data_IF_401920400271
#
_entry.id   IF_401920400271
#
_cell.length_a   1.000
_cell.length_b   1.000
_cell.length_c   1.000
_cell.angle_alpha   90.00
_cell.angle_beta   90.00
_cell.angle_gamma   90.00
#
_symmetry.space_group_name_H-M   'P 1'
#
loop_
_entity.id
_entity.type
_entity.pdbx_description
1 polymer ?
#
# COMPACT_ATOMS: atom_id res chain seq x y z
N UNK A 1 -9.01 -13.91 11.39
CA UNK A 1 -9.70 -13.16 9.97
C UNK A 1 -8.56 -12.31 9.38
N UNK A 2 -8.17 -12.52 7.80
CA UNK A 2 -7.15 -11.63 7.35
C UNK A 2 -8.13 -10.40 7.33
N UNK A 3 -7.71 -9.44 7.60
CA UNK A 3 -7.77 -8.05 7.42
C UNK A 3 -7.47 -6.97 6.44
N UNK A 4 -8.54 -6.39 4.89
CA UNK A 4 -7.61 -5.68 4.44
C UNK A 4 -7.65 -4.14 4.49
N UNK A 5 -6.68 -3.26 4.09
CA UNK A 5 -6.86 -1.65 3.80
C UNK A 5 -6.78 -1.83 2.25
N UNK A 6 -7.83 -1.24 2.09
CA UNK A 6 -7.95 -0.71 0.74
C UNK A 6 -8.19 0.61 0.59
N UNK A 7 -7.31 1.22 -0.15
CA UNK A 7 -7.10 2.49 -0.69
C UNK A 7 -7.35 3.19 -2.02
N UNK A 8 -7.76 3.67 -2.76
CA UNK A 8 -8.03 4.35 -3.78
C UNK A 8 -7.59 5.86 -4.03
N UNK A 9 -5.93 6.22 -4.86
CA UNK A 9 -5.35 7.52 -4.60
C UNK A 9 -6.09 7.89 -6.14
N UNK A 10 -6.79 7.73 -6.94
CA UNK A 10 -7.03 8.49 -8.26
C UNK A 10 -7.98 9.27 -7.87
N UNK A 11 -7.42 10.64 -8.42
CA UNK A 11 -8.28 11.82 -8.38
C UNK A 11 -9.50 11.31 -9.10
N UNK A 12 -9.33 10.88 -10.08
CA UNK A 12 -10.59 10.46 -10.56
C UNK A 12 -11.47 9.59 -9.93
N UNK A 13 -13.01 10.26 -9.66
CA UNK A 13 -13.91 9.43 -8.95
C UNK A 13 -14.57 8.25 -9.90
N UNK A 14 -15.06 7.18 -9.88
CA UNK A 14 -15.87 6.30 -10.71
C UNK A 14 -14.75 5.40 -10.92
N UNK A 15 -15.59 4.12 -11.68
CA UNK A 15 -14.61 3.11 -11.73
C UNK A 15 -14.44 3.33 -14.15
N UNK A 16 -13.07 2.74 -14.23
CA UNK A 16 -13.08 2.66 -15.50
C UNK A 16 -13.97 1.87 -16.49
N UNK A 17 -14.82 2.27 -17.76
CA UNK A 17 -16.01 0.94 -18.60
C UNK A 17 -16.94 0.96 -17.40
N UNK A 18 -17.09 1.86 -16.35
CA UNK A 18 -18.62 1.75 -15.90
C UNK A 18 -19.01 3.17 -15.87
N UNK A 19 -18.01 4.34 -15.32
CA UNK A 19 -18.60 5.85 -14.94
C UNK A 19 -17.74 6.45 -16.08
N UNK A 20 -18.68 7.56 -16.75
CA UNK A 20 -17.67 8.28 -17.70
C UNK A 20 -16.50 8.93 -16.86
N UNK A 21 -15.50 9.29 -17.66
CA UNK A 21 -14.37 9.56 -16.78
C UNK A 21 -13.80 8.79 -15.65
N UNK A 22 -14.36 7.20 -15.67
CA UNK A 22 -14.03 6.73 -14.41
C UNK A 22 -12.41 6.10 -14.52
N UNK A 23 -11.85 6.07 -12.92
CA UNK A 23 -10.32 5.79 -13.43
C UNK A 23 -10.15 4.06 -13.25
N UNK A 24 -9.10 3.57 -13.77
CA UNK A 24 -8.85 2.60 -14.18
C UNK A 24 -8.32 1.85 -12.80
N UNK A 25 -7.28 2.79 -12.08
CA UNK A 25 -6.71 2.26 -11.00
C UNK A 25 -7.40 1.78 -10.17
N UNK A 26 -8.88 2.41 -10.05
CA UNK A 26 -10.02 2.19 -8.74
C UNK A 26 -10.78 0.59 -9.39
N UNK A 27 -10.95 0.56 -11.03
CA UNK A 27 -11.42 -0.43 -11.50
C UNK A 27 -10.49 -1.99 -10.76
N UNK A 28 -9.18 -1.39 -10.94
CA UNK A 28 -8.32 -2.71 -10.76
C UNK A 28 -8.48 -3.47 -8.87
N UNK A 29 -8.58 -2.32 -8.58
CA UNK A 29 -8.57 -1.99 -6.67
C UNK A 29 -9.68 -2.44 -6.66
N UNK A 30 -11.17 -2.46 -6.76
CA UNK A 30 -12.12 -2.89 -7.06
C UNK A 30 -12.30 -4.06 -7.40
N UNK A 31 -11.52 -4.51 -8.38
CA UNK A 31 -11.45 -5.77 -8.62
C UNK A 31 -11.49 -7.27 -7.57
N UNK A 32 -9.94 -6.45 -7.46
CA UNK A 32 -9.20 -7.04 -6.39
C UNK A 32 -10.35 -7.64 -5.33
N UNK A 33 -10.74 -6.48 -4.44
CA UNK A 33 -11.24 -6.66 -3.53
C UNK A 33 -12.52 -7.62 -3.87
N UNK A 34 -13.49 -7.27 -4.76
CA UNK A 34 -15.05 -8.11 -5.03
C UNK A 34 -13.96 -9.14 -5.25
N UNK A 35 -13.32 -9.64 -6.08
CA UNK A 35 -12.92 -11.43 -6.08
C UNK A 35 -12.48 -11.71 -5.05
N UNK A 36 -11.53 -11.42 -3.81
CA UNK A 36 -11.17 -11.54 -2.61
C UNK A 36 -12.63 -11.52 -1.64
N UNK A 37 -13.28 -10.90 -1.38
CA UNK A 37 -14.89 -11.10 -0.82
C UNK A 37 -15.50 -12.13 -1.09
N UNK A 38 -15.66 -12.10 -2.58
CA UNK A 38 -16.74 -13.72 -3.42
C UNK A 38 -16.12 -14.92 -2.76
N UNK A 39 -14.97 -15.13 -2.06
CA UNK A 39 -14.40 -16.21 -1.68
C UNK A 39 -14.17 -16.57 -0.45
N UNK A 40 -13.97 -14.91 0.40
CA UNK A 40 -14.15 -15.18 1.56
C UNK A 40 -14.74 -13.67 2.46
N UNK A 41 -16.14 -14.42 2.08
CA UNK A 41 -16.99 -12.97 3.17
C UNK A 41 -16.86 -12.68 4.43
N UNK A 42 -16.42 -13.21 4.68
CA UNK A 42 -15.63 -13.10 6.41
C UNK A 42 -14.42 -12.16 6.53
N UNK A 43 -13.82 -12.19 5.55
CA UNK A 43 -12.91 -11.21 5.80
C UNK A 43 -13.33 -10.02 5.80
N UNK A 44 -12.38 -8.72 6.59
CA UNK A 44 -12.67 -7.51 7.05
C UNK A 44 -11.83 -6.54 6.19
N UNK A 45 -12.34 -5.68 5.36
CA UNK A 45 -12.09 -4.40 4.67
C UNK A 45 -12.26 -2.95 5.34
N UNK A 46 -11.29 -2.54 5.50
CA UNK A 46 -11.26 -0.98 5.69
C UNK A 46 -10.94 -0.49 4.61
N UNK A 47 -11.82 0.46 3.78
CA UNK A 47 -11.94 1.46 2.83
C UNK A 47 -11.44 2.42 3.00
N UNK A 48 -10.90 3.34 1.98
CA UNK A 48 -10.17 4.73 2.47
C UNK A 48 -10.33 5.13 0.73
N UNK A 49 -11.05 6.02 0.50
CA UNK A 49 -10.79 6.97 -0.99
C UNK A 49 -10.32 7.98 -0.47
N UNK A 50 -8.74 7.97 -0.69
CA UNK A 50 -7.64 9.25 -0.30
C UNK A 50 -7.43 10.11 -1.83
N UNK A 51 -8.03 9.24 -2.70
CA UNK A 51 -8.15 10.60 -4.12
C UNK A 51 -9.07 11.37 -3.97
N UNK A 52 -9.77 11.47 -3.14
CA UNK A 52 -11.68 12.40 -2.97
C UNK A 52 -11.39 12.85 -1.84
N UNK A 53 -10.57 12.13 -0.94
CA UNK A 53 -10.88 12.70 1.00
C UNK A 53 -9.09 12.41 1.25
N UNK A 54 -8.35 13.19 0.34
CA UNK A 54 -6.71 13.85 0.93
C UNK A 54 -6.56 13.72 1.97
N UNK A 55 -5.56 12.90 2.77
CA UNK A 55 -5.14 13.64 4.52
C UNK A 55 -4.40 14.51 4.26
N UNK A 56 -4.33 14.50 5.19
CA UNK A 56 -3.86 16.30 5.83
C UNK A 56 -2.13 15.98 5.32
N UNK A 57 -1.31 17.08 4.71
CA UNK A 57 -0.08 17.23 4.94
C UNK A 57 0.44 17.18 6.23
N UNK A 58 1.86 16.88 6.31
CA UNK A 58 2.78 17.03 7.15
C UNK A 58 3.27 18.91 7.58
N UNK A 59 2.79 19.17 8.51
CA UNK A 59 2.76 20.54 8.66
C UNK A 59 3.95 20.52 10.20
N UNK A 60 4.65 21.61 10.52
CA UNK A 60 5.04 21.89 11.56
C UNK A 60 4.92 21.35 12.64
N UNK A 61 3.55 21.61 13.06
CA UNK A 61 2.66 21.12 14.86
C UNK A 61 2.66 19.16 14.27
N UNK A 62 2.51 18.90 13.31
CA UNK A 62 2.76 16.96 12.90
C UNK A 62 4.40 16.88 13.62
N UNK A 63 5.31 17.69 13.07
CA UNK A 63 6.52 17.30 13.14
C UNK A 63 6.86 17.45 14.73
N UNK A 64 6.68 18.42 15.42
CA UNK A 64 6.92 18.89 16.61
C UNK A 64 5.77 18.10 17.44
N UNK A 65 4.90 17.42 17.00
CA UNK A 65 4.26 16.14 18.00
C UNK A 65 4.74 15.13 17.75
N UNK A 66 5.63 14.44 16.15
CA UNK A 66 5.98 13.20 16.26
C UNK A 66 7.04 12.80 16.98
N UNK A 67 8.01 13.69 16.81
CA UNK A 67 9.35 13.65 17.30
C UNK A 67 8.75 13.92 19.10
N UNK A 68 8.34 14.33 19.72
CA UNK A 68 7.81 14.68 20.89
C UNK A 68 7.61 13.83 21.65
N UNK A 69 8.68 12.97 22.36
CA UNK A 69 8.25 11.48 23.28
C UNK A 69 7.01 11.22 23.97
N UNK A 70 6.21 10.62 24.29
CA UNK A 70 4.63 11.03 24.34
C UNK A 70 4.69 11.39 25.80
N UNK A 71 5.58 10.99 26.85
CA UNK A 71 5.49 11.52 28.10
C UNK A 71 5.71 12.88 28.41
N UNK A 72 6.51 14.16 27.37
CA UNK A 72 6.28 14.91 27.21
C UNK A 72 5.44 15.50 25.79
N UNK A 73 4.38 15.13 25.68
CA UNK A 73 3.10 15.42 24.76
C UNK A 73 2.55 16.58 25.57
N UNK A 74 2.15 17.53 24.68
CA UNK A 74 1.30 19.07 25.32
C UNK A 74 -0.54 18.23 24.95
N UNK A 75 -1.49 18.33 25.39
CA UNK A 75 -2.72 18.04 24.84
C UNK A 75 -3.22 18.57 23.19
N UNK A 76 -2.57 19.78 22.49
CA UNK A 76 -2.66 19.98 21.23
C UNK A 76 -1.78 18.98 20.34
N UNK A 77 -0.59 18.41 20.69
CA UNK A 77 -0.31 17.15 20.08
C UNK A 77 -0.93 16.22 19.81
N UNK A 78 -1.78 15.54 20.75
CA UNK A 78 -2.49 14.51 20.58
C UNK A 78 -3.30 14.80 19.23
N UNK A 79 -3.81 16.10 19.42
CA UNK A 79 -4.94 16.58 18.20
C UNK A 79 -4.29 16.80 16.80
N UNK A 80 -3.28 17.24 16.89
CA UNK A 80 -2.10 17.12 15.75
C UNK A 80 -1.80 15.28 15.29
N UNK A 81 -1.92 14.78 16.08
CA UNK A 81 -1.42 13.19 15.14
C UNK A 81 -2.69 12.42 15.15
N UNK A 82 -3.78 13.23 15.34
CA UNK A 82 -5.25 12.37 15.62
C UNK A 82 -5.49 11.53 14.53
N UNK A 83 -4.87 12.27 13.20
CA UNK A 83 -5.36 11.91 11.74
C UNK A 83 -4.19 10.38 11.61
N UNK A 84 -3.13 11.17 11.84
CA UNK A 84 -1.88 10.04 11.64
C UNK A 84 -1.54 9.03 12.37
N UNK A 85 -2.69 8.95 13.75
CA UNK A 85 -2.55 7.38 14.52
C UNK A 85 -3.94 6.85 13.71
N UNK A 86 -4.81 7.16 13.55
CA UNK A 86 -5.75 6.59 12.29
C UNK A 86 -5.40 5.96 11.71
N UNK A 87 -4.42 6.05 11.12
CA UNK A 87 -3.94 6.03 9.16
C UNK A 87 -3.11 4.56 9.63
N UNK A 88 -2.36 4.96 11.18
CA UNK A 88 -1.05 3.61 11.27
C UNK A 88 -1.96 2.93 11.91
N UNK A 89 -2.93 3.10 12.67
CA UNK A 89 -3.87 1.78 13.04
C UNK A 89 -4.49 0.66 12.15
N UNK A 90 -5.35 1.67 11.54
CA UNK A 90 -5.52 0.75 10.07
C UNK A 90 -4.45 -0.21 9.46
N UNK A 91 -3.42 0.97 9.29
CA UNK A 91 -2.27 -0.02 9.05
C UNK A 91 -1.74 -1.36 9.32
N UNK A 92 -1.72 -0.69 10.47
CA UNK A 92 -1.31 -1.75 11.60
C UNK A 92 -2.09 -3.10 11.85
N UNK A 93 -3.26 -2.80 11.38
CA UNK A 93 -4.36 -4.57 11.44
C UNK A 93 -4.43 -4.59 10.09
N UNK A 94 -4.20 -4.05 9.49
CA UNK A 94 -4.01 -4.77 7.93
C UNK A 94 -3.20 -6.27 7.69
N UNK A 95 -3.49 -7.08 7.11
CA UNK A 95 -2.75 -8.61 6.97
C UNK A 95 -2.16 -8.06 5.15
N UNK A 96 -3.50 -7.47 4.46
CA UNK A 96 -3.07 -7.05 2.96
C UNK A 96 -3.63 -5.78 2.49
N UNK A 97 -2.49 -4.70 2.48
CA UNK A 97 -2.41 -3.51 1.83
C UNK A 97 -3.31 -2.91 0.47
N UNK A 98 -4.56 -3.19 0.10
CA UNK A 98 -4.52 -3.01 -1.52
C UNK A 98 -4.67 -1.42 -1.86
N UNK A 99 -3.54 -1.37 -3.04
CA UNK A 99 -3.24 0.74 -3.31
C UNK A 99 -3.54 0.69 -4.36
N UNK A 100 -5.00 1.24 -4.98
CA UNK A 100 -5.18 1.62 -6.32
C UNK A 100 -4.81 3.05 -6.86
N UNK A 101 -3.97 3.05 -7.66
CA UNK A 101 -2.85 4.14 -7.88
C UNK A 101 -2.70 4.63 -9.45
N UNK A 102 -3.23 6.23 -9.74
CA UNK A 102 -2.55 6.15 -11.01
C UNK A 102 -0.96 6.39 -11.11
N UNK A 103 0.01 6.79 -12.54
CA UNK A 103 1.26 7.26 -12.07
C UNK A 103 1.10 8.84 -12.56
N UNK A 104 0.84 9.60 -11.85
CA UNK A 104 0.89 11.44 -12.14
C UNK A 104 2.32 11.48 -11.89
N UNK A 105 2.69 12.39 -12.79
CA UNK A 105 3.97 13.16 -13.44
C UNK A 105 4.92 12.23 -12.83
N UNK A 106 4.88 10.86 -13.47
CA UNK A 106 6.07 10.02 -13.28
C UNK A 106 6.52 9.20 -11.58
N UNK A 107 5.31 9.55 -10.32
CA UNK A 107 5.49 9.23 -9.32
C UNK A 107 3.83 9.16 -8.97
N UNK A 108 4.02 9.17 -7.18
CA UNK A 108 2.87 9.07 -6.41
C UNK A 108 1.70 10.64 -7.03
N UNK A 109 0.27 9.77 -6.91
CA UNK A 109 -0.49 11.34 -6.08
C UNK A 109 -0.08 11.97 -5.13
N UNK A 110 -0.01 13.14 -4.85
CA UNK A 110 0.16 13.95 -3.99
C UNK A 110 -0.71 13.18 -2.55
N UNK A 111 -1.89 12.96 -2.73
CA UNK A 111 -2.63 12.64 -1.43
C UNK A 111 -1.94 11.51 -1.14
N UNK A 112 -0.97 10.13 -2.18
CA UNK A 112 -1.04 9.02 -1.80
C UNK A 112 0.38 9.35 -1.02
N UNK A 113 0.83 10.05 -1.24
CA UNK A 113 2.54 10.42 -0.81
C UNK A 113 2.41 11.36 1.05
N UNK A 114 0.79 12.63 1.09
CA UNK A 114 0.50 12.66 2.26
C UNK A 114 0.20 11.27 3.07
N UNK A 115 -0.21 10.27 2.29
CA UNK A 115 -0.87 9.25 2.95
C UNK A 115 0.51 8.11 3.64
N UNK A 116 1.32 8.73 2.67
CA UNK A 116 2.77 7.67 2.92
C UNK A 116 3.01 8.41 4.40
N UNK A 117 3.23 10.27 3.86
CA UNK A 117 3.81 10.61 5.30
C UNK A 117 3.34 10.49 6.35
N UNK A 118 2.16 10.53 6.33
CA UNK A 118 1.38 10.31 7.56
C UNK A 118 1.43 8.92 8.01
N UNK A 119 1.78 7.82 7.75
CA UNK A 119 1.90 6.31 8.54
C UNK A 119 3.50 6.18 8.77
N UNK A 120 4.02 7.02 8.20
CA UNK A 120 5.71 6.67 8.84
C UNK A 120 5.59 7.46 9.75
N UNK A 121 5.70 6.49 10.92
CA UNK A 121 5.91 7.06 12.12
C UNK A 121 7.02 6.57 13.19
N UNK A 122 7.91 7.49 13.67
CA UNK A 122 8.79 6.92 14.76
C UNK A 122 8.08 6.16 16.06
N UNK A 123 8.19 5.00 16.25
CA UNK A 123 7.82 4.46 17.14
C UNK A 123 6.32 3.59 17.25
N UNK A 124 5.76 3.48 15.91
CA UNK A 124 4.46 3.23 15.55
C UNK A 124 4.75 2.09 14.41
N UNK A 125 5.61 2.66 13.46
CA UNK A 125 5.66 1.95 12.04
C UNK A 125 7.31 1.77 11.67
N UNK A 126 8.27 2.66 12.39
CA UNK A 126 9.69 2.34 12.28
C UNK A 126 10.27 2.92 13.73
N UNK A 127 11.12 2.01 14.17
CA UNK A 127 12.03 1.99 15.14
C UNK A 127 13.45 2.41 15.06
N UNK A 128 14.27 2.79 16.27
CA UNK A 128 15.60 3.68 16.22
C UNK A 128 16.11 2.10 17.15
N UNK A 129 17.39 2.12 16.63
CA UNK A 129 18.79 1.05 17.19
C UNK A 129 20.00 1.64 17.57
N UNK A 130 20.00 2.58 18.31
CA UNK A 130 21.45 3.44 18.38
C UNK A 130 22.74 3.04 18.70
N UNK A 131 22.43 1.24 18.77
CA UNK A 131 23.64 0.51 18.28
C UNK A 131 24.15 0.39 16.80
N UNK A 132 23.78 0.61 16.05
CA UNK A 132 24.03 0.46 14.40
C UNK A 132 23.60 1.89 14.00
N UNK A 133 24.53 3.28 14.49
CA UNK A 133 24.58 4.82 13.52
C UNK A 133 24.44 4.35 12.20
N UNK A 134 24.78 3.56 11.49
CA UNK A 134 25.40 3.25 9.99
C UNK A 134 23.84 3.01 9.48
N UNK A 135 22.92 2.55 10.05
CA UNK A 135 21.31 1.85 9.66
C UNK A 135 20.79 1.81 11.08
N UNK A 136 19.85 2.97 11.64
CA UNK A 136 19.57 2.91 12.87
C UNK A 136 18.17 2.49 12.77
N UNK A 137 17.50 2.48 11.57
CA UNK A 137 16.62 2.28 11.04
C UNK A 137 15.65 0.62 11.75
N UNK A 138 14.65 0.63 12.45
CA UNK A 138 14.08 -0.82 12.65
C UNK A 138 12.90 -0.84 12.13
N UNK A 139 12.88 -1.64 11.00
CA UNK A 139 11.21 -1.93 10.77
C UNK A 139 10.22 -2.43 11.65
N UNK A 140 9.46 -1.96 12.07
CA UNK A 140 8.21 -2.56 12.82
C UNK A 140 7.36 -3.36 12.53
N UNK A 141 6.71 -3.54 11.00
CA UNK A 141 5.52 -4.03 10.75
C UNK A 141 6.49 -5.73 10.07
N UNK A 142 7.84 -5.84 10.65
CA UNK A 142 8.60 -6.83 10.27
C UNK A 142 7.65 -8.68 11.34
N UNK A 143 7.10 -7.57 12.38
CA UNK A 143 6.79 -8.69 13.25
C UNK A 143 5.77 -10.00 12.69
N UNK A 144 5.16 -9.32 11.91
CA UNK A 144 4.67 -10.44 10.90
C UNK A 144 4.46 -10.28 9.17
N UNK A 145 4.59 -11.25 8.05
CA UNK A 145 3.90 -11.04 6.96
C UNK A 145 2.96 -10.38 6.99
N UNK A 146 3.30 -9.38 5.90
CA UNK A 146 2.01 -8.70 5.35
C UNK A 146 2.24 -8.25 3.63
N UNK A 147 1.09 -8.58 2.99
CA UNK A 147 1.20 -8.28 1.64
C UNK A 147 0.85 -7.05 1.26
N UNK A 148 1.65 -6.10 0.41
CA UNK A 148 1.01 -4.80 -0.10
C UNK A 148 0.89 -5.40 -1.81
N UNK A 149 -0.35 -4.85 -1.98
CA UNK A 149 -0.76 -4.87 -3.59
C UNK A 149 -1.12 -3.55 -4.20
N UNK A 150 -0.42 -3.65 -5.64
CA UNK A 150 -0.14 -2.09 -5.29
C UNK A 150 -0.59 -2.09 -7.18
N UNK A 151 -1.79 -1.54 -7.33
CA UNK A 151 -2.52 -1.74 -8.81
C UNK A 151 -2.71 -0.19 -9.15
N UNK A 152 -2.02 0.06 -10.45
CA UNK A 152 -1.81 0.95 -11.32
C UNK A 152 -2.20 1.41 -12.31
N UNK A 153 -2.58 2.84 -12.92
CA UNK A 153 -3.14 2.86 -14.17
C UNK A 153 -1.74 4.38 -14.66
N UNK A 154 -1.10 4.04 -15.99
CA UNK A 154 -0.32 4.62 -16.32
C UNK A 154 -0.81 5.23 -18.21
N UNK A 155 -0.26 6.37 -18.15
CA UNK A 155 -0.82 7.32 -19.57
C UNK A 155 0.06 6.47 -20.66
N UNK A 156 1.45 6.41 -20.56
CA UNK A 156 2.27 5.48 -21.64
C UNK A 156 2.07 4.28 -21.60
N UNK A 157 3.67 3.71 -22.05
CA UNK A 157 3.73 2.47 -21.43
C UNK A 157 5.07 2.16 -21.69
N UNK A 158 5.41 0.89 -20.84
CA UNK A 158 6.86 0.39 -20.70
C UNK A 158 7.90 0.83 -19.42
N UNK A 159 7.33 1.32 -18.48
CA UNK A 159 7.10 1.90 -17.05
C UNK A 159 7.46 0.70 -16.61
N UNK A 160 7.39 -0.66 -16.73
CA UNK A 160 7.80 -1.85 -15.72
C UNK A 160 9.09 -1.97 -16.36
N UNK A 161 9.64 -3.33 -15.70
CA UNK A 161 11.00 -3.56 -15.72
C UNK A 161 11.33 -4.20 -16.58
N UNK A 162 12.30 -3.45 -17.19
CA UNK A 162 13.02 -3.50 -18.76
C UNK A 162 12.60 -3.05 -19.90
N UNK A 163 11.40 -2.27 -19.85
CA UNK A 163 10.53 -1.27 -20.72
C UNK A 163 11.50 -0.16 -20.25
N UNK A 164 10.98 0.52 -22.32
CA UNK A 164 11.85 1.33 -22.37
C UNK A 164 11.69 3.27 -21.64
N UNK A 165 10.75 2.99 -20.85
CA UNK A 165 10.42 4.08 -19.68
C UNK A 165 10.34 3.58 -18.67
N UNK A 166 11.12 2.19 -17.91
CA UNK A 166 11.26 1.95 -16.66
C UNK A 166 11.88 2.71 -15.98
N UNK A 167 12.91 3.77 -16.49
CA UNK A 167 14.05 5.02 -15.73
C UNK A 167 13.08 5.78 -14.99
N UNK A 168 11.71 6.25 -15.46
CA UNK A 168 11.07 7.17 -15.56
C UNK A 168 9.86 6.44 -14.89
N UNK A 169 9.87 5.75 -14.10
CA UNK A 169 9.11 4.91 -12.89
C UNK A 169 9.45 5.36 -11.68
N UNK A 170 8.74 6.60 -11.05
CA UNK A 170 9.15 6.53 -9.72
C UNK A 170 7.71 6.52 -8.30
N UNK A 171 7.02 5.52 -9.32
CA UNK A 171 6.04 5.59 -8.45
C UNK A 171 5.94 4.42 -7.74
N UNK A 172 5.86 3.12 -8.28
CA UNK A 172 6.35 1.51 -7.87
C UNK A 172 7.11 1.60 -6.75
N UNK A 173 8.56 2.10 -7.59
CA UNK A 173 9.71 1.82 -6.58
C UNK A 173 10.07 2.74 -5.53
N UNK A 174 9.05 3.94 -5.56
CA UNK A 174 8.99 4.89 -3.94
C UNK A 174 8.22 3.72 -3.02
N UNK A 175 6.90 3.49 -3.77
CA UNK A 175 6.14 2.81 -2.95
C UNK A 175 6.37 1.57 -2.47
N UNK A 176 7.30 0.64 -2.97
CA UNK A 176 8.70 -0.26 -2.92
C UNK A 176 9.31 -0.03 -1.39
N UNK A 177 10.13 1.44 -1.88
CA UNK A 177 11.54 1.31 -1.13
C UNK A 177 10.45 2.01 0.75
N UNK A 178 9.29 2.65 0.52
CA UNK A 178 8.33 3.35 1.81
C UNK A 178 8.09 2.35 2.35
N UNK A 179 7.22 1.33 1.95
CA UNK A 179 6.47 0.17 2.15
C UNK A 179 7.73 -0.68 3.07
N UNK A 180 8.81 -1.17 2.06
CA UNK A 180 10.28 -2.17 2.73
C UNK A 180 10.98 -1.28 4.03
N UNK A 181 10.71 -0.07 4.30
CA UNK A 181 11.26 0.46 5.10
C UNK A 181 10.30 0.52 6.27
N UNK A 182 9.02 0.30 6.42
CA UNK A 182 8.44 0.18 7.63
C UNK A 182 8.61 -1.47 7.85
N UNK A 183 8.76 -2.18 7.14
CA UNK A 183 8.57 -3.69 7.04
C UNK A 183 8.08 -4.34 6.29
N UNK A 184 6.75 -3.59 5.16
CA UNK A 184 6.56 -4.86 4.32
C UNK A 184 7.01 -4.92 2.97
N UNK A 185 7.44 -6.37 3.33
CA UNK A 185 8.37 -6.88 1.95
C UNK A 185 7.73 -7.54 0.76
N UNK A 186 6.66 -7.66 0.91
CA UNK A 186 6.22 -9.19 0.18
C UNK A 186 4.93 -8.18 -1.08
N UNK A 187 5.57 -7.59 -1.80
CA UNK A 187 5.18 -6.52 -2.73
C UNK A 187 4.86 -7.06 -4.24
N UNK A 188 3.20 -6.79 -4.48
CA UNK A 188 2.55 -7.46 -5.83
C UNK A 188 2.62 -5.99 -6.73
N UNK A 189 2.92 -6.53 -8.07
CA UNK A 189 2.86 -4.99 -9.08
C UNK A 189 1.77 -5.14 -10.14
N UNK A 190 0.72 -4.88 -10.78
CA UNK A 190 0.35 -5.23 -11.88
C UNK A 190 -0.43 -3.74 -12.58
N UNK A 191 0.20 -3.26 -13.30
CA UNK A 191 -0.64 -2.46 -14.12
C UNK A 191 -1.29 -2.44 -15.49
N UNK A 192 -2.36 -1.48 -15.38
CA UNK A 192 -2.58 -0.89 -17.04
C UNK A 192 -2.15 -0.17 -17.37
N UNK A 193 -1.34 0.33 -18.61
CA UNK A 193 -0.66 1.19 -19.68
C UNK A 193 -1.16 1.31 -21.01
N UNK A 194 -0.66 2.63 -21.41
CA UNK A 194 -1.78 3.35 -22.77
C UNK A 194 -2.43 3.78 -22.61
N UNK A 195 -2.81 4.48 -21.55
CA UNK A 195 -4.34 5.09 -21.24
C UNK A 195 -4.24 6.14 -22.44
N UNK A 196 -3.12 6.99 -22.61
CA UNK A 196 -3.38 8.04 -23.06
C UNK A 196 -3.46 8.00 -25.13
N UNK A 197 -2.81 6.83 -25.37
CA UNK A 197 -2.87 5.60 -26.49
C UNK A 197 -4.42 5.59 -26.68
N UNK A 198 -5.05 4.57 -26.31
CA UNK A 198 -6.25 4.29 -25.73
C UNK A 198 -7.00 3.00 -26.77
N UNK A 199 -7.68 2.80 -27.74
CA UNK A 199 -8.38 1.46 -28.60
C UNK A 199 -7.64 0.12 -28.03
N UNK A 200 -7.59 -0.12 -28.80
CA UNK A 200 -6.74 -1.77 -28.76
C UNK A 200 -5.87 -2.39 -27.44
N UNK A 201 -4.95 -1.41 -27.46
CA UNK A 201 -3.64 -1.37 -26.77
C UNK A 201 -4.18 -0.87 -25.68
N UNK A 202 -4.89 -0.01 -24.97
CA UNK A 202 -5.79 -0.13 -23.59
C UNK A 202 -6.72 -1.22 -23.28
N UNK A 203 -7.37 -1.54 -24.71
CA UNK A 203 -8.42 -2.30 -23.71
C UNK A 203 -7.51 -4.12 -23.62
N UNK A 204 -6.68 -4.07 -24.24
CA UNK A 204 -5.44 -5.75 -24.39
C UNK A 204 -4.93 -5.60 -23.10
N UNK A 205 -3.87 -4.41 -22.61
CA UNK A 205 -3.69 -3.83 -21.79
C UNK A 205 -4.72 -3.93 -19.96
N UNK A 206 -5.97 -3.61 -20.15
CA UNK A 206 -6.79 -3.70 -19.28
C UNK A 206 -7.51 -5.45 -19.17
N UNK A 207 -7.63 -5.95 -20.08
CA UNK A 207 -7.84 -7.23 -19.96
C UNK A 207 -6.88 -8.38 -19.46
N UNK A 208 -5.61 -7.82 -19.71
CA UNK A 208 -4.08 -8.18 -19.13
C UNK A 208 -4.50 -8.30 -17.59
N UNK A 209 -4.52 -7.06 -17.32
CA UNK A 209 -4.13 -6.81 -15.64
C UNK A 209 -5.18 -7.17 -14.97
N UNK A 210 -6.88 -7.55 -15.49
CA UNK A 210 -8.16 -8.16 -14.86
C UNK A 210 -7.83 -9.33 -14.59
N UNK A 211 -6.93 -10.35 -15.70
CA UNK A 211 -6.15 -11.77 -15.38
C UNK A 211 -5.78 -11.78 -14.07
N UNK A 212 -4.45 -11.15 -14.01
CA UNK A 212 -3.30 -11.16 -13.12
C UNK A 212 -3.94 -10.87 -12.07
N UNK A 213 -5.09 -10.00 -11.68
CA UNK A 213 -5.65 -9.20 -10.45
C UNK A 213 -6.21 -10.64 -10.27
N UNK A 214 -7.16 -11.59 -10.59
CA UNK A 214 -8.23 -13.00 -10.58
C UNK A 214 -6.85 -13.97 -9.96
N UNK A 215 -5.97 -14.07 -10.52
CA UNK A 215 -5.34 -15.15 -10.61
C UNK A 215 -4.22 -14.54 -8.90
N UNK A 216 -3.58 -13.29 -8.75
CA UNK A 216 -2.97 -13.23 -7.88
C UNK A 216 -4.01 -13.06 -6.44
N UNK A 217 -5.63 -13.24 -6.56
CA UNK A 217 -6.23 -13.04 -5.37
C UNK A 217 -6.19 -14.33 -5.07
N UNK A 218 -6.36 -15.33 -5.84
CA UNK A 218 -5.98 -17.30 -6.09
C UNK A 218 -5.09 -17.27 -5.16
N UNK A 219 -3.68 -16.76 -5.74
CA UNK A 219 -2.31 -16.80 -4.89
C UNK A 219 -2.61 -16.41 -3.45
N UNK A 220 -2.96 -15.49 -3.49
CA UNK A 220 -3.26 -14.82 -1.97
C UNK A 220 -3.97 -15.88 -1.16
N UNK A 221 -4.62 -16.07 -1.23
CA UNK A 221 -6.03 -16.60 -0.54
C UNK A 221 -5.57 -17.76 -0.16
N UNK A 222 -4.49 -18.76 -1.01
CA UNK A 222 -4.09 -19.62 -0.82
C UNK A 222 -3.01 -19.77 0.25
N UNK A 223 -1.98 -18.91 -0.19
CA UNK A 223 -0.93 -18.79 0.48
C UNK A 223 -1.18 -18.50 2.01
N UNK A 224 -2.54 -17.25 2.33
CA UNK A 224 -3.11 -16.70 3.31
C UNK A 224 -3.67 -17.95 4.41
N UNK A 225 -3.99 -18.52 3.83
CA UNK A 225 -5.07 -20.20 4.85
C UNK A 225 -4.26 -21.09 4.97
N UNK A 226 -3.37 -20.99 4.53
CA UNK A 226 -2.22 -22.31 5.04
C UNK A 226 -2.20 -22.33 6.66
N UNK A 227 -2.48 -23.10 7.41
CA UNK A 227 -1.69 -23.41 8.80
C UNK A 227 -0.48 -23.36 8.68
N UNK A 228 0.56 -22.30 9.31
CA UNK A 228 1.89 -22.30 9.56
C UNK A 228 2.29 -23.57 9.76
N UNK A 229 3.62 -24.23 9.54
CA UNK A 229 3.93 -25.73 10.02
C UNK A 229 4.65 -25.29 11.13
N UNK A 230 4.45 -24.77 12.80
CA UNK A 230 4.50 -24.94 13.71
C UNK A 230 6.69 -25.73 13.90
N UNK A 231 7.26 -24.72 13.74
CA UNK A 231 8.40 -24.68 13.55
C UNK A 231 8.96 -25.75 15.40
N UNK A 232 9.10 -26.69 15.69
CA UNK A 232 9.78 -26.99 16.75
C UNK A 232 10.27 -26.92 17.26
N UNK A 233 10.70 -26.17 17.94
CA UNK A 233 12.06 -25.97 19.00
C UNK A 233 12.23 -28.05 20.16
N UNK A 234 13.09 -28.11 19.28
CA UNK A 234 13.56 -29.33 19.41
C UNK A 234 15.03 -29.11 19.68
N UNK A 235 15.47 -29.55 20.73
CA UNK A 235 17.37 -30.04 21.20
C UNK A 235 18.25 -28.74 21.17
N UNK A 236 17.74 -27.94 22.45
CA UNK A 236 19.23 -27.84 23.49
C UNK A 236 19.08 -27.85 24.41
N UNK A 237 18.87 -29.51 24.67
CA UNK A 237 19.74 -30.29 25.69
C UNK A 237 20.57 -31.28 25.70
N UNK A 238 21.83 -31.27 25.01
CA UNK A 238 23.24 -31.94 25.65
C UNK A 238 24.41 -31.75 25.27
N UNK A 239 24.52 -30.82 26.49
CA UNK A 239 26.43 -30.83 26.83
C UNK A 239 26.48 -30.29 27.76
#
# INVERSE_FOLDING_TARGET
MTHLLHLDASARPGLAGKDEHGSHSRNLSQRFISQWLARRPQDGVTYRDIGQNPPSFVSHDWIASAFTPEERQQPWMKDALAESDRLVDELLAADVLVIGTPLYNFGMPAALKAWIDQVVRLNRTVGLDDSNPLDPYVPMLADRERHAVILTARGGVGFGPGGAMAHMNHLEPNLATALGFIGITRIHQIAIEGQEVGGELLANSVAEALRQVDALVAELQSTIAAPRPRVSQRQAEAS
#
